data_IF_944287382017
#
_entry.id   IF_944287382017
#
_cell.length_a   1.000
_cell.length_b   1.000
_cell.length_c   1.000
_cell.angle_alpha   90.00
_cell.angle_beta   90.00
_cell.angle_gamma   90.00
#
_symmetry.space_group_name_H-M   'P 1'
#
loop_
_entity.id
_entity.type
_entity.pdbx_description
1 polymer ?
#
# COMPACT_ATOMS: atom_id res chain seq x y z
N UNK A 1 -12.40 4.38 7.95
CA UNK A 1 -11.46 3.45 8.93
C UNK A 1 -11.39 2.26 8.27
N UNK A 2 -10.09 1.39 8.07
CA UNK A 2 -9.18 0.33 7.71
C UNK A 2 -9.48 -0.85 8.29
N UNK A 3 -10.39 -1.54 8.40
CA UNK A 3 -10.92 -2.92 9.58
C UNK A 3 -9.52 -3.88 8.86
N UNK A 4 -9.28 -4.44 7.89
CA UNK A 4 -8.63 -5.00 7.77
C UNK A 4 -6.84 -4.78 7.91
N UNK A 5 -6.58 -3.57 8.41
CA UNK A 5 -5.22 -3.24 8.43
C UNK A 5 -4.95 -2.73 10.66
N UNK A 6 -6.26 -2.69 10.84
CA UNK A 6 -6.07 -2.33 12.51
C UNK A 6 -5.72 -3.49 13.17
N UNK A 7 -5.69 -5.40 12.69
CA UNK A 7 -5.04 -5.80 13.28
C UNK A 7 -4.09 -5.94 13.40
N UNK A 8 -3.10 -5.93 12.47
CA UNK A 8 -1.32 -5.83 11.86
C UNK A 8 -1.04 -4.05 12.80
N UNK A 9 -1.71 -3.13 12.72
CA UNK A 9 -0.92 -2.10 13.60
C UNK A 9 -0.94 -2.03 14.99
N UNK A 10 -2.10 -2.96 15.53
CA UNK A 10 -2.23 -2.78 17.08
C UNK A 10 -1.33 -4.36 17.45
N UNK A 11 -1.14 -5.33 16.69
CA UNK A 11 -0.13 -6.24 16.94
C UNK A 11 1.29 -5.46 16.74
N UNK A 12 1.10 -4.38 16.22
CA UNK A 12 2.64 -3.63 16.51
C UNK A 12 3.91 -4.09 15.24
N UNK A 13 3.68 -4.87 14.29
CA UNK A 13 4.30 -5.64 13.69
C UNK A 13 4.99 -4.13 12.48
N UNK A 14 3.64 -3.41 12.24
CA UNK A 14 3.70 -2.97 10.93
C UNK A 14 3.64 -1.28 11.13
N UNK A 15 4.36 -0.27 11.24
CA UNK A 15 4.03 0.91 11.23
C UNK A 15 3.51 1.50 9.09
N UNK A 16 2.39 2.15 9.63
CA UNK A 16 1.38 2.87 8.21
C UNK A 16 1.75 4.28 7.85
N UNK A 17 2.56 4.70 6.94
CA UNK A 17 3.25 6.14 6.47
C UNK A 17 1.98 6.75 5.90
N UNK A 18 1.63 5.96 4.98
CA UNK A 18 0.56 6.51 3.87
C UNK A 18 -0.58 5.22 3.58
N UNK A 19 -1.85 5.67 3.43
CA UNK A 19 -3.54 4.90 3.46
C UNK A 19 -4.24 5.26 1.97
N UNK A 20 -4.03 4.50 0.93
CA UNK A 20 -4.77 4.89 -0.65
C UNK A 20 -6.18 3.54 0.00
N UNK A 21 -7.31 4.78 -0.06
CA UNK A 21 -8.21 3.96 -0.39
C UNK A 21 -9.28 3.44 -1.77
N UNK A 22 -9.82 2.41 -1.76
CA UNK A 22 -10.57 1.70 -2.71
C UNK A 22 -10.39 2.76 -3.90
N UNK A 23 -11.43 4.11 -3.49
CA UNK A 23 -11.68 4.97 -4.49
C UNK A 23 -10.66 5.47 -5.35
N UNK A 24 -9.87 5.84 -4.25
CA UNK A 24 -8.39 6.80 -4.99
C UNK A 24 -7.48 5.75 -5.76
N UNK A 25 -7.97 4.14 -5.78
CA UNK A 25 -6.42 3.42 -6.85
C UNK A 25 -6.85 3.74 -7.70
N UNK A 26 -7.78 3.99 -8.73
CA UNK A 26 -8.04 3.86 -10.07
C UNK A 26 -6.73 5.19 -10.36
N UNK A 27 -6.68 5.77 -9.21
CA UNK A 27 -5.76 7.27 -9.49
C UNK A 27 -4.69 7.02 -9.33
N UNK A 28 -3.91 6.28 -8.55
CA UNK A 28 -2.60 5.86 -7.92
C UNK A 28 -1.59 5.36 -9.22
N UNK A 29 -1.35 6.42 -9.66
CA UNK A 29 0.11 6.24 -11.06
C UNK A 29 1.66 5.74 -10.01
N UNK A 30 2.90 5.82 -10.93
CA UNK A 30 4.32 5.94 -10.08
C UNK A 30 4.60 6.77 -9.44
N UNK A 31 3.96 8.06 -10.21
CA UNK A 31 5.12 9.26 -9.06
C UNK A 31 3.78 9.39 -7.91
N UNK A 32 2.81 9.49 -7.68
CA UNK A 32 2.06 9.61 -6.40
C UNK A 32 2.81 8.34 -5.54
N UNK A 33 3.06 7.23 -5.86
CA UNK A 33 3.49 6.00 -5.19
C UNK A 33 5.53 6.51 -5.14
N UNK A 34 6.07 7.11 -5.81
CA UNK A 34 7.08 6.91 -5.30
C UNK A 34 7.40 8.42 -4.80
N UNK A 35 6.30 9.43 -4.31
CA UNK A 35 5.97 10.71 -3.78
C UNK A 35 5.81 9.67 -2.49
N UNK A 36 5.06 9.24 -1.89
CA UNK A 36 4.65 8.91 -0.76
C UNK A 36 5.85 7.72 -0.28
N UNK A 37 6.55 6.94 -1.09
CA UNK A 37 8.06 6.48 -0.41
C UNK A 37 9.01 7.69 -0.15
N UNK A 38 9.13 8.89 -1.15
CA UNK A 38 10.12 9.66 -0.51
C UNK A 38 10.20 10.76 0.11
N UNK A 39 9.26 10.83 0.59
CA UNK A 39 8.11 11.71 2.02
C UNK A 39 8.36 11.01 3.08
N UNK A 40 8.24 9.88 2.89
CA UNK A 40 8.64 9.06 4.10
C UNK A 40 9.96 9.48 4.67
N UNK A 41 9.76 9.82 6.40
CA UNK A 41 11.46 9.72 6.89
C UNK A 41 12.18 7.96 6.71
N UNK A 42 11.37 7.17 7.17
CA UNK A 42 12.15 5.81 7.52
C UNK A 42 11.76 5.27 5.90
N UNK A 43 12.45 4.08 6.23
CA UNK A 43 12.69 3.30 4.48
C UNK A 43 11.33 2.29 4.51
N UNK A 44 10.86 3.10 3.56
CA UNK A 44 9.08 1.64 3.27
C UNK A 44 10.08 0.73 2.65
N UNK A 45 9.52 -0.61 3.30
CA UNK A 45 9.84 -1.94 2.95
C UNK A 45 8.79 -2.41 2.22
N UNK A 46 7.56 -2.22 2.46
CA UNK A 46 6.47 -3.07 2.41
C UNK A 46 4.85 -2.02 2.02
N UNK A 47 4.51 -2.46 1.05
CA UNK A 47 2.70 -2.31 0.58
C UNK A 47 1.92 -3.14 1.49
N UNK A 48 1.02 -2.77 2.31
CA UNK A 48 -0.27 -3.76 2.81
C UNK A 48 -1.19 -3.61 1.75
N UNK A 49 -1.89 -4.53 1.12
CA UNK A 49 -2.63 -4.73 0.25
C UNK A 49 -4.27 -5.37 0.77
N UNK A 50 -5.25 -4.77 1.29
CA UNK A 50 -6.36 -5.51 1.40
C UNK A 50 -6.79 -6.22 0.19
N UNK A 51 -6.79 -7.57 0.08
CA UNK A 51 -6.37 -8.61 -0.79
C UNK A 51 -8.01 -8.75 -1.58
N UNK A 52 -8.88 -8.71 -0.71
CA UNK A 52 -10.59 -8.41 -0.85
C UNK A 52 -11.14 -6.74 -1.38
N UNK A 53 -10.65 -5.86 -0.80
CA UNK A 53 -10.61 -4.63 -0.96
C UNK A 53 -10.22 -4.28 -3.00
N UNK A 54 -9.29 -4.82 -2.92
CA UNK A 54 -8.53 -4.45 -4.61
C UNK A 54 -9.40 -4.83 -5.71
N UNK A 55 -9.87 -5.95 -5.40
CA UNK A 55 -10.95 -6.20 -6.70
C UNK A 55 -9.64 -6.74 -8.59
N UNK A 56 -10.68 -5.61 -9.46
CA UNK A 56 -9.82 -5.42 -10.93
C UNK A 56 -8.45 -4.75 -10.64
N UNK A 57 -7.88 -3.98 -9.63
CA UNK A 57 -7.03 -3.03 -9.52
C UNK A 57 -5.41 -3.87 -9.24
N UNK A 58 -6.02 -5.42 -8.99
CA UNK A 58 -4.69 -6.44 -7.76
C UNK A 58 -3.59 -6.39 -9.34
N UNK A 59 -3.66 -6.73 -10.54
CA UNK A 59 -2.63 -7.08 -11.29
C UNK A 59 -1.95 -5.55 -11.45
N UNK A 60 -2.39 -4.38 -11.31
CA UNK A 60 -2.27 -3.12 -12.14
C UNK A 60 -1.19 -2.22 -10.63
N UNK A 61 -1.79 -2.70 -9.31
CA UNK A 61 -1.20 -2.24 -7.92
C UNK A 61 0.07 -2.82 -7.80
N UNK A 62 -0.03 -4.33 -8.01
CA UNK A 62 0.93 -5.40 -8.42
C UNK A 62 2.86 -5.07 -9.04
N UNK A 63 2.36 -4.67 -10.36
CA UNK A 63 2.90 -3.82 -11.54
C UNK A 63 3.67 -2.81 -10.58
N UNK A 64 2.93 -2.04 -10.24
CA UNK A 64 3.49 -0.67 -9.92
C UNK A 64 4.33 -0.59 -8.68
N UNK A 65 3.84 -1.69 -8.32
CA UNK A 65 4.64 -2.19 -6.74
C UNK A 65 5.90 -2.41 -7.16
N UNK A 66 6.38 -3.70 -7.82
CA UNK A 66 7.35 -4.25 -8.65
C UNK A 66 8.01 -3.09 -8.89
N UNK A 67 7.90 -2.43 -9.82
CA UNK A 67 8.40 -0.91 -10.73
C UNK A 67 8.98 0.04 -9.39
N UNK A 68 8.55 -0.23 -8.25
CA UNK A 68 8.83 0.73 -7.21
C UNK A 68 10.14 0.02 -6.78
N UNK A 69 10.05 -1.67 -6.76
CA UNK A 69 11.01 -1.82 -5.91
C UNK A 69 10.09 -2.17 -4.40
N UNK A 70 9.03 -2.26 -4.34
CA UNK A 70 8.44 -2.42 -2.98
C UNK A 70 7.39 -3.93 -2.66
N UNK A 71 8.18 -4.64 -1.81
CA UNK A 71 7.27 -5.84 -1.48
C UNK A 71 5.68 -5.81 -1.05
N UNK A 72 5.20 -6.37 -1.43
CA UNK A 72 3.98 -6.31 -0.87
C UNK A 72 3.15 -7.86 0.22
N UNK A 73 2.30 -7.26 1.77
CA UNK A 73 2.20 -8.11 2.16
C UNK A 73 0.32 -7.88 1.91
N UNK A 74 -0.20 -9.18 1.59
CA UNK A 74 -1.88 -9.25 1.83
C UNK A 74 -1.81 -9.34 3.18
N UNK A 75 -3.14 -8.25 3.49
CA UNK A 75 -4.35 -8.53 4.61
C UNK A 75 -5.48 -9.30 3.90
#
# INVERSE_FOLDING_TARGET
YCQAFNKLVLEGEYAISHICSKYALPHLDEEMLKQAIGVTKEQVTYALLDWKGLAGEKQRLIALLEKAGLEYVRA
#
